data_IF_199947891560
#
_entry.id   IF_199947891560
#
_cell.length_a   1.000
_cell.length_b   1.000
_cell.length_c   1.000
_cell.angle_alpha   90.00
_cell.angle_beta   90.00
_cell.angle_gamma   90.00
#
_symmetry.space_group_name_H-M   'P 1'
#
loop_
_entity.id
_entity.type
_entity.pdbx_description
1 polymer ?
#
# COMPACT_ATOMS: atom_id res chain seq x y z
N UNK A 1 -7.72 2.12 4.63
CA UNK A 1 -7.87 0.90 5.02
C UNK A 1 -6.19 0.77 5.50
N UNK A 2 -5.98 0.07 6.65
CA UNK A 2 -4.84 0.00 7.25
C UNK A 2 -3.77 -1.30 6.74
N UNK A 3 -2.62 -0.60 6.92
CA UNK A 3 -1.45 -1.89 6.33
C UNK A 3 -0.07 -1.39 6.91
N UNK A 4 0.58 -2.06 7.39
CA UNK A 4 1.90 -2.23 7.10
C UNK A 4 2.84 -1.59 6.12
N UNK A 5 3.31 -0.37 5.88
CA UNK A 5 4.24 -0.14 4.79
C UNK A 5 5.02 -0.87 4.33
N UNK A 6 5.47 -1.98 4.76
CA UNK A 6 6.75 -3.30 4.03
C UNK A 6 5.65 -4.05 3.36
N UNK A 7 4.36 -4.33 3.90
CA UNK A 7 3.51 -5.13 3.41
C UNK A 7 2.92 -4.27 1.72
N UNK A 8 2.87 -3.01 2.19
CA UNK A 8 2.28 -2.27 1.47
C UNK A 8 3.46 -1.91 -0.09
N UNK A 9 4.57 -2.02 0.17
CA UNK A 9 5.99 -1.60 -0.79
C UNK A 9 5.86 -3.43 -1.41
N UNK A 10 5.52 -4.41 -1.22
CA UNK A 10 5.59 -5.55 -1.73
C UNK A 10 4.43 -5.70 -2.72
N UNK A 11 3.36 -5.54 -2.25
CA UNK A 11 2.01 -5.26 -2.78
C UNK A 11 2.17 -4.41 -4.09
N UNK A 12 2.72 -3.09 -4.08
CA UNK A 12 3.04 -2.17 -4.54
C UNK A 12 4.39 -2.50 -5.97
N UNK A 13 5.10 -3.27 -5.62
CA UNK A 13 6.37 -3.63 -6.06
C UNK A 13 7.56 -2.57 -6.17
N UNK A 14 7.41 -1.78 -5.05
CA UNK A 14 8.38 -0.45 -5.18
C UNK A 14 9.41 -0.93 -4.60
N UNK A 15 10.60 -0.63 -5.60
CA UNK A 15 11.85 -0.74 -5.03
C UNK A 15 12.59 0.26 -4.24
N UNK A 16 12.10 1.14 -4.22
CA UNK A 16 13.02 2.76 -3.26
C UNK A 16 11.90 3.12 -2.20
N UNK A 17 12.34 4.39 -2.11
CA UNK A 17 11.86 4.84 -0.39
C UNK A 17 10.28 5.34 -1.29
N UNK A 18 9.60 5.44 -0.32
CA UNK A 18 8.07 5.80 -0.21
C UNK A 18 8.81 7.82 -0.17
N UNK A 19 8.41 8.38 -1.07
CA UNK A 19 8.33 9.65 -1.09
C UNK A 19 7.10 10.80 -0.32
N UNK A 20 7.45 11.94 -0.42
CA UNK A 20 6.18 12.80 0.53
C UNK A 20 5.70 13.22 -0.40
N UNK A 21 4.23 13.28 -0.74
CA UNK A 21 2.93 13.72 -1.97
C UNK A 21 2.16 14.45 -1.04
N UNK A 22 2.56 15.92 -1.14
CA UNK A 22 1.98 17.43 -0.27
C UNK A 22 0.87 17.73 -1.57
N UNK A 23 0.53 16.85 -2.54
CA UNK A 23 -0.92 17.51 -3.42
C UNK A 23 -1.96 16.78 -2.54
N UNK A 24 -1.72 15.26 -1.58
CA UNK A 24 -2.75 14.74 -0.74
C UNK A 24 -2.60 14.95 0.65
N UNK A 25 -1.74 16.59 0.73
CA UNK A 25 -1.97 16.97 2.15
C UNK A 25 0.17 16.72 2.95
N UNK A 26 0.14 17.78 3.85
CA UNK A 26 1.18 17.36 4.13
C UNK A 26 1.73 16.08 4.96
N UNK A 27 1.59 15.49 5.38
CA UNK A 27 1.62 14.19 6.06
C UNK A 27 1.25 12.42 5.54
N UNK A 28 0.99 12.78 3.71
CA UNK A 28 0.56 12.24 2.72
C UNK A 28 2.13 11.53 1.98
N UNK A 29 2.24 10.24 1.72
CA UNK A 29 3.25 9.90 1.11
C UNK A 29 2.81 8.85 0.27
N UNK A 30 3.82 8.83 -1.32
CA UNK A 30 3.80 8.32 -2.27
C UNK A 30 4.31 7.08 -1.86
N UNK A 31 4.01 5.88 -2.38
CA UNK A 31 5.03 4.66 -2.39
C UNK A 31 4.70 4.12 -4.38
N UNK A 32 6.08 4.53 -4.67
CA UNK A 32 5.72 4.87 -6.26
C UNK A 32 6.35 2.99 -6.69
N UNK A 33 4.93 2.56 -7.73
CA UNK A 33 4.71 0.93 -7.64
C UNK A 33 5.10 0.34 -9.13
N UNK A 34 4.87 -0.23 -9.68
CA UNK A 34 5.13 -0.62 -11.06
C UNK A 34 4.07 -0.16 -11.59
N UNK A 35 2.79 -1.15 -11.66
CA UNK A 35 1.68 -0.77 -12.28
C UNK A 35 0.46 0.26 -11.35
N UNK A 36 0.82 0.41 -9.94
CA UNK A 36 -0.14 1.67 -9.44
C UNK A 36 1.09 1.96 -8.80
N UNK A 37 0.94 3.60 -8.14
CA UNK A 37 1.42 4.11 -7.31
C UNK A 37 0.13 4.12 -6.30
N UNK A 38 0.41 4.19 -5.23
CA UNK A 38 -0.55 4.28 -3.65
C UNK A 38 0.19 5.66 -2.60
N UNK A 39 -0.93 6.65 -2.28
CA UNK A 39 -0.52 7.37 -1.71
C UNK A 39 -1.37 7.29 -0.05
N UNK A 40 -0.81 7.41 0.28
CA UNK A 40 -1.20 6.79 2.09
C UNK A 40 -1.05 7.82 3.10
N UNK A 41 -1.41 7.89 3.92
CA UNK A 41 -1.04 8.37 5.64
C UNK A 41 -0.18 7.33 6.36
N UNK A 42 0.67 8.20 6.67
CA UNK A 42 1.67 7.29 7.90
C UNK A 42 0.93 7.80 9.18
N UNK A 43 0.10 6.61 9.85
CA UNK A 43 -0.58 6.69 11.36
C UNK A 43 0.90 6.20 12.11
N UNK A 44 1.93 6.06 12.14
CA UNK A 44 2.27 5.55 13.08
C UNK A 44 3.19 4.17 13.48
N UNK A 45 3.86 3.72 13.83
CA UNK A 45 4.73 2.23 14.03
C UNK A 45 4.92 1.86 12.55
N UNK A 46 4.98 2.19 11.67
CA UNK A 46 4.81 1.50 10.02
C UNK A 46 4.33 1.36 9.28
N UNK A 47 2.70 1.57 10.02
CA UNK A 47 1.38 1.60 9.76
C UNK A 47 1.12 2.51 8.95
N UNK A 48 -0.08 2.49 7.69
CA UNK A 48 -0.18 3.41 6.54
C UNK A 48 -1.94 3.50 6.27
N UNK A 49 -2.63 4.66 6.96
CA UNK A 49 -3.95 4.18 5.66
C UNK A 49 -4.00 4.50 4.48
N UNK A 50 -4.19 4.06 3.78
CA UNK A 50 -3.91 4.11 1.54
C UNK A 50 -5.23 5.08 1.44
N UNK A 51 -5.12 6.11 0.73
CA UNK A 51 -5.85 7.24 0.53
C UNK A 51 -6.13 6.99 -0.46
N UNK A 52 -5.21 6.99 -1.76
CA UNK A 52 -5.63 6.91 -2.78
C UNK A 52 -4.61 5.71 -3.49
N UNK A 53 -5.22 5.38 -4.72
CA UNK A 53 -4.24 4.11 -5.77
C UNK A 53 -4.45 4.53 -6.95
N UNK A 54 -3.45 5.24 -7.88
CA UNK A 54 -3.13 5.76 -9.08
C UNK A 54 -2.75 4.63 -10.16
N UNK A 55 -3.35 4.08 -10.96
CA UNK A 55 -2.92 3.57 -11.89
C UNK A 55 -1.75 4.03 -13.10
N UNK A 56 -1.23 3.41 -13.44
CA UNK A 56 0.01 3.83 -13.94
C UNK A 56 -0.43 4.07 -16.05
N UNK A 57 -0.87 2.86 -16.21
CA UNK A 57 -1.23 2.57 -17.59
C UNK A 57 -2.67 1.81 -17.74
N UNK A 58 -3.40 1.27 -18.35
CA UNK A 58 -4.20 0.14 -18.67
C UNK A 58 -5.44 0.36 -18.17
N UNK A 59 -6.67 -0.47 -18.06
CA UNK A 59 -7.69 -0.40 -17.35
C UNK A 59 -8.21 0.08 -15.79
N UNK A 60 -8.61 1.51 -15.67
CA UNK A 60 -8.28 1.82 -14.14
C UNK A 60 -8.70 0.81 -13.17
N UNK A 61 -9.96 0.07 -12.90
CA UNK A 61 -10.57 -0.23 -12.36
C UNK A 61 -9.80 -1.58 -12.11
N UNK A 62 -9.38 -2.50 -13.33
CA UNK A 62 -8.86 -3.89 -13.56
C UNK A 62 -7.50 -3.36 -12.72
N UNK A 63 -6.58 -2.68 -12.97
CA UNK A 63 -5.29 -2.54 -12.28
C UNK A 63 -5.89 -2.31 -10.68
N UNK A 64 -6.72 -1.40 -10.36
CA UNK A 64 -7.10 -1.39 -8.80
C UNK A 64 -7.80 -2.65 -7.78
N UNK A 65 -8.52 -3.46 -9.12
CA UNK A 65 -9.17 -4.76 -8.46
C UNK A 65 -8.04 -5.37 -8.00
N UNK A 66 -6.47 -5.72 -9.33
CA UNK A 66 -5.42 -6.95 -8.90
C UNK A 66 -4.83 -6.26 -7.79
N UNK A 67 -4.72 -4.62 -7.84
CA UNK A 67 -3.72 -4.40 -6.73
C UNK A 67 -4.62 -4.63 -4.93
N UNK A 68 -5.33 -4.74 -4.76
CA UNK A 68 -6.22 -4.76 -3.78
C UNK A 68 -6.35 -6.94 -3.57
N UNK A 69 -6.32 -7.06 -4.55
CA UNK A 69 -6.16 -8.78 -4.48
C UNK A 69 -5.17 -9.26 -4.24
N UNK A 70 -3.86 -8.19 -4.64
CA UNK A 70 -2.41 -9.02 -3.87
C UNK A 70 -2.09 -8.06 -2.57
N UNK A 71 -2.90 -7.17 -2.35
CA UNK A 71 -2.34 -6.14 -0.84
C UNK A 71 -3.14 -7.60 0.11
N UNK A 72 -4.68 -7.74 -0.08
CA UNK A 72 -5.28 -8.66 0.55
C UNK A 72 -4.46 -10.37 0.92
N UNK A 73 -4.28 -10.69 -0.28
CA UNK A 73 -3.18 -11.62 -0.23
C UNK A 73 -2.34 -11.51 0.25
N UNK A 74 -1.36 -10.40 0.93
CA UNK A 74 0.10 -10.24 1.45
C UNK A 74 -0.99 -10.16 2.91
N UNK A 75 -2.15 -9.40 3.49
CA UNK A 75 -2.45 -9.55 4.80
C UNK A 75 -2.56 -10.85 5.00
N UNK A 76 -3.41 -11.77 4.44
CA UNK A 76 -3.89 -13.13 4.79
C UNK A 76 -2.34 -14.05 5.16
N UNK A 77 -1.45 -14.23 4.88
CA UNK A 77 -0.02 -14.40 4.57
C UNK A 77 0.47 -13.96 5.69
N UNK A 78 0.80 -12.87 6.00
CA UNK A 78 1.47 -12.11 7.58
C UNK A 78 0.52 -11.95 8.62
N UNK A 79 -0.79 -11.99 8.82
CA UNK A 79 -1.68 -12.18 10.08
C UNK A 79 -2.12 -13.06 9.88
N UNK A 80 -2.66 -13.90 11.51
CA UNK A 80 -3.19 -15.13 12.06
C UNK A 80 -4.93 -14.67 12.25
N UNK A 81 -5.38 -15.59 12.23
CA UNK A 81 -6.93 -15.32 12.46
C UNK A 81 -7.58 -14.55 13.77
N UNK A 82 -6.41 -14.10 14.21
CA UNK A 82 -6.30 -13.07 15.58
C UNK A 82 -5.87 -11.55 14.93
N UNK A 83 -5.56 -11.39 14.27
CA UNK A 83 -5.06 -9.92 13.52
C UNK A 83 -3.07 -9.82 14.19
N UNK A 84 -2.99 -11.19 14.27
CA UNK A 84 -1.42 -11.02 15.15
C UNK A 84 -0.42 -11.47 13.65
N UNK A 85 0.66 -10.67 13.88
CA UNK A 85 1.84 -10.96 13.02
C UNK A 85 2.54 -12.13 13.05
N UNK A 86 2.63 -13.24 11.67
CA UNK A 86 2.80 -14.44 11.92
C UNK A 86 4.39 -14.23 11.96
N UNK A 87 5.51 -13.55 11.42
CA UNK A 87 6.69 -12.76 11.08
C UNK A 87 7.38 -12.40 12.62
N UNK A 88 6.54 -12.21 13.74
CA UNK A 88 6.88 -11.28 14.92
C UNK A 88 7.93 -11.88 15.66
#
# INVERSE_FOLDING_TARGET
MEVESDILSVAVGCKGYHGRDSAYGERAWRANGINVDVVYWDVGNGWCDIMAVIPKKGEIEKEIKKFYRKLNSMIDKNYDENGDRIDS
#
